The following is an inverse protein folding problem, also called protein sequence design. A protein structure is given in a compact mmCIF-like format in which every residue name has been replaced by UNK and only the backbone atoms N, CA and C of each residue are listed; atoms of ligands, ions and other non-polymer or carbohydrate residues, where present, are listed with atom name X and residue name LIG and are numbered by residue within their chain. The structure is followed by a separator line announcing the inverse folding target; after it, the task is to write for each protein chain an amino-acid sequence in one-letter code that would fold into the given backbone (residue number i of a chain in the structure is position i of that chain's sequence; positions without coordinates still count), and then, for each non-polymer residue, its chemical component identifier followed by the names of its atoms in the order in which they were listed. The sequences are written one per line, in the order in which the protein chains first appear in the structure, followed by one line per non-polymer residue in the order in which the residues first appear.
data_IF_767569343638
#
_entry.id   IF_767569343638
#
_cell.length_a   1.000
_cell.length_b   1.000
_cell.length_c   1.000
_cell.angle_alpha   90.00
_cell.angle_beta   90.00
_cell.angle_gamma   90.00
#
_symmetry.space_group_name_H-M   'P 1'
#
loop_
_entity.id
_entity.type
_entity.pdbx_description
1 polymer ?
#
# COMPACT_ATOMS: atom_id res chain seq x y z
N UNK A 1 -11.14 -2.71 -10.64
CA UNK A 1 -11.37 -1.42 -9.69
C UNK A 1 -11.45 -0.07 -9.76
N UNK A 2 -12.42 0.82 -9.30
CA UNK A 2 -12.94 2.16 -10.05
C UNK A 2 -12.35 3.51 -9.00
N UNK A 3 -12.32 4.34 -9.66
CA UNK A 3 -12.19 5.72 -9.31
C UNK A 3 -13.72 6.92 -9.41
N UNK A 4 -13.36 7.67 -8.68
CA UNK A 4 -14.46 8.65 -8.79
C UNK A 4 -13.49 9.76 -8.40
N UNK A 5 -13.41 11.00 -8.67
CA UNK A 5 -12.72 12.53 -8.39
C UNK A 5 -14.18 13.52 -7.67
N UNK A 6 -13.67 14.11 -7.01
CA UNK A 6 -14.05 15.33 -6.03
C UNK A 6 -13.52 16.20 -5.75
N UNK A 7 -14.15 17.85 -5.84
CA UNK A 7 -12.76 18.77 -5.28
C UNK A 7 -13.36 19.42 -3.95
N UNK A 8 -14.83 18.40 -3.26
CA UNK A 8 -14.84 18.82 -1.88
C UNK A 8 -15.57 17.73 -0.88
N UNK A 9 -15.47 16.79 -1.48
CA UNK A 9 -15.94 15.53 -0.71
C UNK A 9 -17.53 15.18 -0.28
N UNK A 10 -17.82 15.68 -0.72
CA UNK A 10 -19.48 16.08 -1.34
C UNK A 10 -19.83 15.27 -2.33
N UNK A 11 -19.53 16.17 -3.19
CA UNK A 11 -20.21 15.68 -4.65
C UNK A 11 -18.94 14.74 -5.46
N UNK A 12 -19.28 14.13 -5.89
CA UNK A 12 -18.28 13.21 -6.60
C UNK A 12 -19.19 12.74 -7.97
N UNK A 13 -17.86 12.39 -8.65
CA UNK A 13 -18.13 12.47 -10.34
C UNK A 13 -19.24 10.96 -10.46
N UNK A 14 -19.45 10.71 -11.75
CA UNK A 14 -19.62 9.10 -12.26
C UNK A 14 -18.07 7.87 -11.71
N UNK A 15 -18.40 6.97 -11.22
CA UNK A 15 -17.43 5.85 -11.09
C UNK A 15 -16.65 5.81 -12.77
N UNK A 16 -15.74 5.24 -12.90
CA UNK A 16 -14.80 5.66 -14.16
C UNK A 16 -13.65 3.83 -13.42
N UNK A 17 -13.47 3.08 -14.41
CA UNK A 17 -12.17 1.92 -14.48
C UNK A 17 -11.31 2.37 -14.19
N UNK A 18 -10.53 2.26 -13.24
CA UNK A 18 -9.05 2.95 -13.10
C UNK A 18 -8.39 1.93 -13.23
N UNK A 19 -8.61 0.62 -13.00
CA UNK A 19 -7.47 -0.52 -13.47
C UNK A 19 -8.10 -1.74 -13.46
N UNK A 20 -8.25 -2.70 -14.31
CA UNK A 20 -8.54 -4.20 -14.43
C UNK A 20 -7.53 -4.65 -15.61
N UNK A 21 -6.84 -5.78 -14.97
CA UNK A 21 -6.14 -6.65 -15.49
C UNK A 21 -6.80 -7.80 -15.96
N UNK A 22 -7.71 -8.16 -16.22
CA UNK A 22 -8.57 -9.10 -16.69
C UNK A 22 -8.51 -10.27 -15.47
N UNK A 23 -8.68 -9.61 -14.34
CA UNK A 23 -9.00 -10.43 -12.90
C UNK A 23 -9.13 -9.65 -11.70
N UNK A 24 -9.53 -10.71 -10.92
CA UNK A 24 -9.73 -10.01 -9.46
C UNK A 24 -8.52 -9.24 -9.06
N UNK A 25 -8.55 -8.09 -8.70
CA UNK A 25 -7.74 -7.35 -7.86
C UNK A 25 -8.46 -6.66 -6.39
N UNK A 26 -7.69 -6.28 -5.78
CA UNK A 26 -8.55 -5.85 -4.10
C UNK A 26 -7.17 -5.04 -3.48
N UNK A 27 -7.57 -3.88 -2.20
CA UNK A 27 -6.93 -3.28 -1.44
C UNK A 27 -5.50 -2.36 -1.97
N UNK A 28 -6.02 -1.65 -3.00
CA UNK A 28 -4.85 -0.99 -4.06
C UNK A 28 -4.69 0.31 -2.99
N UNK A 29 -3.46 0.76 -2.74
CA UNK A 29 -3.18 1.69 -2.33
C UNK A 29 -1.74 2.49 -3.65
N UNK A 30 -2.01 4.00 -3.09
CA UNK A 30 -0.61 4.84 -3.81
C UNK A 30 -0.01 5.59 -3.20
N UNK A 31 1.56 5.49 -3.32
CA UNK A 31 2.59 6.75 -3.19
C UNK A 31 2.93 7.36 -4.41
N UNK A 32 3.44 8.84 -4.25
CA UNK A 32 4.01 9.42 -4.93
C UNK A 32 5.68 9.99 -4.53
N UNK A 33 5.97 9.61 -5.46
CA UNK A 33 7.68 9.99 -5.20
C UNK A 33 7.86 10.71 -6.38
N UNK A 34 8.63 11.39 -6.31
CA UNK A 34 9.68 12.70 -8.17
C UNK A 34 9.12 12.59 -9.11
N UNK A 35 7.65 12.83 -9.18
CA UNK A 35 6.44 12.85 -9.89
C UNK A 35 6.03 11.40 -10.28
N UNK A 36 6.52 10.36 -9.60
CA UNK A 36 5.76 9.03 -10.06
C UNK A 36 5.09 8.51 -9.10
N UNK A 37 3.86 8.27 -9.63
CA UNK A 37 3.11 7.31 -8.92
C UNK A 37 3.30 5.88 -8.67
N UNK A 38 3.46 5.03 -7.48
CA UNK A 38 3.49 3.69 -7.30
C UNK A 38 2.50 3.19 -7.02
N UNK A 39 1.34 2.17 -7.37
CA UNK A 39 0.08 1.77 -6.96
C UNK A 39 1.14 0.17 -6.16
N UNK A 40 0.34 0.05 -5.32
CA UNK A 40 0.69 -1.21 -5.01
C UNK A 40 -1.13 -2.04 -4.73
N UNK A 41 -1.15 -3.35 -5.15
CA UNK A 41 -1.97 -4.35 -5.20
C UNK A 41 -1.94 -5.42 -4.24
N UNK A 42 -3.26 -6.07 -4.19
CA UNK A 42 -3.52 -7.24 -3.81
C UNK A 42 -3.62 -8.09 -4.98
N UNK A 43 -2.85 -9.12 -5.42
CA UNK A 43 -3.73 -9.73 -6.64
C UNK A 43 -4.11 -10.81 -6.17
N UNK A 44 -5.76 -10.90 -6.22
CA UNK A 44 -6.66 -12.14 -5.71
C UNK A 44 -7.22 -12.76 -6.96
N UNK A 45 -6.06 -13.39 -7.71
CA UNK A 45 -6.58 -14.72 -8.53
C UNK A 45 -6.66 -15.78 -7.58
N UNK A 46 -7.64 -16.69 -8.13
CA UNK A 46 -7.22 -18.03 -7.74
C UNK A 46 -6.43 -19.02 -8.47
N UNK A 47 -5.48 -18.93 -7.91
CA UNK A 47 -3.90 -19.93 -8.08
C UNK A 47 -3.04 -19.16 -9.35
N UNK A 48 -2.00 -19.53 -9.36
CA UNK A 48 -0.63 -18.86 -9.90
C UNK A 48 0.25 -18.25 -8.96
N UNK A 49 1.65 -18.71 -9.29
CA UNK A 49 2.43 -18.23 -8.29
C UNK A 49 2.25 -17.43 -7.33
N UNK A 50 2.26 -16.11 -8.08
CA UNK A 50 2.02 -14.93 -7.53
C UNK A 50 0.61 -14.32 -6.83
N UNK A 51 -0.35 -15.41 -6.74
CA UNK A 51 -1.85 -14.88 -6.10
C UNK A 51 -1.76 -14.94 -4.86
N UNK A 52 -2.23 -14.00 -4.65
CA UNK A 52 -2.27 -13.30 -3.16
C UNK A 52 -1.28 -13.00 -2.72
N UNK A 53 -0.42 -12.21 -3.29
CA UNK A 53 0.79 -11.13 -2.98
C UNK A 53 0.30 -10.11 -3.30
N UNK A 54 1.52 -9.43 -2.78
CA UNK A 54 1.34 -8.07 -3.38
C UNK A 54 2.17 -7.68 -4.74
N UNK A 55 1.40 -6.97 -5.83
CA UNK A 55 2.24 -6.11 -6.84
C UNK A 55 2.51 -5.11 -6.72
N UNK A 56 3.21 -4.48 -7.55
CA UNK A 56 3.40 -2.70 -7.49
C UNK A 56 3.59 -2.25 -8.97
N UNK A 57 3.17 -1.42 -9.38
CA UNK A 57 3.11 -0.93 -10.40
C UNK A 57 3.17 0.68 -10.56
N UNK A 58 3.79 1.41 -11.61
CA UNK A 58 3.90 2.94 -11.52
C UNK A 58 3.32 3.68 -12.83
N UNK A 59 2.70 4.76 -12.49
CA UNK A 59 2.27 6.15 -13.46
C UNK A 59 2.99 7.23 -13.05
N UNK A 60 3.09 8.14 -14.62
CA UNK A 60 3.49 9.60 -14.09
C UNK A 60 2.60 10.52 -13.70
N UNK A 61 1.32 9.72 -13.91
CA UNK A 61 -0.37 10.16 -13.89
C UNK A 61 -1.07 9.12 -12.82
N UNK A 62 -1.71 9.77 -11.90
CA UNK A 62 -2.38 9.17 -11.32
C UNK A 62 -3.76 8.10 -11.48
N UNK A 63 -4.55 9.20 -12.81
CA UNK A 63 -5.63 8.77 -13.31
C UNK A 63 -5.08 7.47 -14.47
N UNK A 64 -4.35 7.69 -14.69
CA UNK A 64 -3.65 6.34 -16.04
C UNK A 64 -4.28 4.94 -15.77
N UNK A 65 -5.02 4.59 -16.77
CA UNK A 65 -5.91 3.14 -16.60
C UNK A 65 -4.72 1.78 -17.03
N UNK A 66 -3.62 2.32 -17.22
CA UNK A 66 -2.32 1.68 -17.61
C UNK A 66 -0.85 2.19 -17.07
N UNK A 67 -0.77 1.29 -15.87
CA UNK A 67 0.86 1.43 -14.90
C UNK A 67 1.30 0.40 -15.55
N UNK A 68 3.19 0.93 -15.40
CA UNK A 68 3.90 0.10 -15.64
C UNK A 68 4.25 -1.11 -15.23
N UNK A 69 4.69 -2.18 -15.01
CA UNK A 69 4.63 -2.96 -13.79
C UNK A 69 5.92 -2.73 -13.15
N UNK A 70 5.98 -2.72 -12.09
CA UNK A 70 7.26 -3.15 -11.04
C UNK A 70 7.63 -4.15 -10.88
N UNK A 71 6.52 -4.77 -10.30
CA UNK A 71 7.23 -5.79 -9.27
C UNK A 71 5.92 -7.01 -9.23
N UNK A 72 6.20 -8.32 -9.13
CA UNK A 72 5.28 -8.90 -8.59
C UNK A 72 5.74 -10.10 -7.35
N UNK A 73 4.78 -10.60 -6.86
CA UNK A 73 5.17 -11.97 -5.66
C UNK A 73 5.71 -11.04 -4.39
N UNK A 74 5.32 -9.71 -4.33
CA UNK A 74 6.43 -8.97 -3.13
C UNK A 74 5.60 -9.66 -1.57
N UNK A 75 6.81 -9.95 -0.73
CA UNK A 75 6.16 -10.56 0.23
C UNK A 75 6.50 -12.08 0.09
N UNK A 76 6.24 -13.02 -0.70
CA UNK A 76 6.58 -13.96 -0.95
C UNK A 76 7.55 -14.85 -0.71
N UNK A 77 8.02 -15.76 -0.05
CA UNK A 77 8.59 -16.38 1.16
C UNK A 77 9.17 -15.83 2.60
N UNK A 78 8.68 -14.99 2.76
CA UNK A 78 8.41 -13.98 4.06
C UNK A 78 7.22 -14.13 4.60
N UNK A 79 5.81 -14.22 3.53
CA UNK A 79 4.49 -14.59 4.56
C UNK A 79 3.91 -15.24 3.61
N UNK A 80 2.85 -16.41 4.01
CA UNK A 80 2.43 -17.20 3.20
C UNK A 80 1.15 -16.73 2.40
N UNK A 81 0.62 -15.18 2.29
CA UNK A 81 0.00 -14.71 1.86
C UNK A 81 -0.37 -13.38 2.04
N UNK A 82 -0.55 -12.42 1.38
CA UNK A 82 -0.98 -11.03 1.89
C UNK A 82 -1.88 -10.56 1.13
N UNK A 83 -2.60 -9.42 1.24
CA UNK A 83 -3.79 -8.19 1.43
C UNK A 83 -3.32 -7.44 2.01
N UNK A 84 -4.38 -6.18 1.83
CA UNK A 84 -4.30 -5.03 2.46
C UNK A 84 -3.15 -4.34 2.57
N UNK A 85 -2.49 -3.98 1.28
CA UNK A 85 -1.25 -3.09 1.45
C UNK A 85 -0.98 -2.08 1.88
N UNK A 86 -0.05 -1.80 2.61
CA UNK A 86 -0.22 -0.29 3.23
C UNK A 86 1.21 0.80 2.74
N UNK A 87 1.50 1.64 2.42
CA UNK A 87 3.17 1.96 2.24
C UNK A 87 3.34 3.51 2.33
N UNK A 88 4.15 3.59 2.98
CA UNK A 88 4.61 5.23 3.47
C UNK A 88 5.80 5.64 3.27
N UNK A 89 6.52 6.85 3.19
CA UNK A 89 7.41 7.00 3.59
C UNK A 89 7.83 7.15 5.00
N UNK A 90 9.23 7.41 4.87
CA UNK A 90 10.19 7.38 7.03
C UNK A 90 9.61 8.58 7.25
N UNK A 91 9.59 9.70 8.08
CA UNK A 91 9.83 10.72 8.41
C UNK A 91 10.97 10.93 8.72
N UNK A 92 11.80 10.46 9.29
CA UNK A 92 13.24 10.26 9.60
C UNK A 92 14.58 9.75 8.72
N UNK A 93 14.03 8.98 7.75
CA UNK A 93 14.64 8.11 7.38
C UNK A 93 14.61 8.22 5.46
N UNK A 94 15.71 7.76 4.75
CA UNK A 94 15.28 8.11 3.36
C UNK A 94 14.84 6.70 2.69
N UNK A 95 13.42 6.14 3.45
CA UNK A 95 13.65 4.76 2.81
C UNK A 95 11.63 4.72 2.93
N UNK A 96 11.34 3.73 2.73
CA UNK A 96 9.64 3.19 2.80
C UNK A 96 9.58 1.98 3.09
N UNK A 97 7.95 2.16 4.16
CA UNK A 97 7.25 0.83 4.60
C UNK A 97 5.72 0.30 3.66
N UNK A 98 6.28 -1.18 3.69
CA UNK A 98 4.95 -1.65 3.31
C UNK A 98 4.59 -2.38 4.55
N UNK A 99 3.39 -2.27 4.66
CA UNK A 99 2.92 -2.95 5.39
C UNK A 99 1.78 -4.25 5.07
N UNK A 100 1.92 -5.31 4.80
CA UNK A 100 1.15 -6.65 3.87
C UNK A 100 0.46 -7.43 4.98
N UNK A 101 -0.95 -6.97 5.24
CA UNK A 101 -1.74 -7.93 5.97
C UNK A 101 -1.58 -9.56 5.53
N UNK A 102 -0.48 -10.47 6.74
CA UNK A 102 -0.88 -11.71 6.27
C UNK A 102 -2.54 -12.08 7.08
N UNK A 103 -3.12 -12.38 6.39
CA UNK A 103 -4.45 -12.32 6.37
C UNK A 103 -5.05 -13.90 6.65
N UNK A 104 -5.66 -14.22 7.71
CA UNK A 104 -6.27 -15.25 8.87
C UNK A 104 -4.42 -15.87 9.24
N UNK A 105 -3.54 -15.36 9.59
CA UNK A 105 -2.38 -15.46 9.74
C UNK A 105 -1.93 -14.24 10.93
N UNK A 106 -0.53 -13.84 10.69
CA UNK A 106 -0.02 -13.19 11.89
C UNK A 106 -0.55 -11.48 12.22
N UNK A 107 -1.28 -11.23 10.88
CA UNK A 107 -1.56 -9.23 10.59
C UNK A 107 -0.45 -9.30 9.93
N UNK A 108 -0.51 -7.72 10.00
CA UNK A 108 0.81 -6.70 9.48
C UNK A 108 1.72 -6.92 9.57
N UNK A 109 2.53 -7.51 8.36
CA UNK A 109 4.03 -7.67 8.51
C UNK A 109 4.92 -6.59 7.52
N UNK A 110 5.69 -5.66 8.10
CA UNK A 110 6.14 -4.65 7.67
C UNK A 110 7.77 -5.97 6.92
N UNK A 111 7.64 -4.74 5.42
CA UNK A 111 8.56 -4.81 4.43
C UNK A 111 9.35 -3.19 4.34
N UNK A 112 10.89 -3.02 4.14
CA UNK A 112 11.14 -1.93 3.68
C UNK A 112 11.72 -1.75 1.95
N UNK A 113 11.90 -0.35 2.11
CA UNK A 113 13.14 -0.35 0.14
C UNK A 113 13.22 1.23 0.59
N UNK A 114 14.38 1.39 -0.06
CA UNK A 114 15.27 2.76 -0.15
C UNK A 114 14.86 3.27 -2.13
N UNK A 115 14.34 2.06 -2.62
CA UNK A 115 14.17 2.57 -4.48
C UNK A 115 12.61 1.76 -4.74
N UNK A 116 11.50 2.78 -4.42
CA UNK A 116 10.40 1.67 -5.10
C UNK A 116 10.50 1.68 -6.88
N UNK A 117 11.13 1.96 -7.32
CA UNK A 117 11.52 1.32 -8.93
C UNK A 117 12.03 0.48 -8.97
N UNK A 118 12.67 -0.50 -7.70
CA UNK A 118 13.36 -1.77 -7.95
C UNK A 118 12.34 -2.46 -7.89
N UNK A 119 11.05 -2.10 -7.47
CA UNK A 119 10.49 -3.27 -6.89
C UNK A 119 10.69 -4.49 -5.30
N UNK A 120 12.18 -4.13 -4.79
CA UNK A 120 12.30 -4.99 -3.89
C UNK A 120 11.99 -4.25 -2.61
N UNK A 121 11.18 -5.43 -1.64
CA UNK A 121 10.60 -4.82 -0.50
C UNK A 121 11.37 -5.46 0.14
N UNK A 122 12.04 -5.63 0.99
CA UNK A 122 13.16 -6.78 2.12
C UNK A 122 12.37 -6.44 3.61
N UNK A 123 11.80 -7.38 4.10
CA UNK A 123 11.21 -8.40 5.47
C UNK A 123 12.06 -6.91 6.74
N UNK A 124 11.00 -6.07 7.08
CA UNK A 124 11.78 -5.49 8.31
C UNK A 124 12.14 -6.18 9.48
N UNK A 125 13.62 -6.34 10.28
CA UNK A 125 13.67 -7.26 10.82
C UNK A 125 13.86 -6.67 12.68
N UNK A 126 12.82 -5.53 12.66
CA UNK A 126 12.45 -4.84 14.27
C UNK A 126 11.83 -3.87 14.07
N UNK A 127 10.57 -4.33 14.64
CA UNK A 127 9.25 -3.89 14.10
C UNK A 127 8.39 -4.61 15.74
N UNK A 128 8.00 -3.54 16.14
CA UNK A 128 6.40 -3.66 17.84
C UNK A 128 5.58 -3.25 16.60
N UNK A 129 4.19 -3.92 17.12
CA UNK A 129 2.99 -3.55 16.56
C UNK A 129 2.17 -4.51 17.31
N UNK A 130 1.00 -3.40 17.87
CA UNK A 130 -0.50 -4.24 18.27
C UNK A 130 -0.39 -5.91 17.76
N UNK A 131 -0.92 -6.86 18.83
CA UNK A 131 -0.81 -8.27 18.47
C UNK A 131 -1.62 -8.81 17.54
N UNK A 132 -2.74 -8.01 16.89
CA UNK A 132 -2.86 -8.33 15.26
C UNK A 132 -3.22 -7.09 14.03
N UNK A 133 -2.59 -6.32 14.02
CA UNK A 133 -3.50 -4.76 13.73
C UNK A 133 -3.43 -5.82 12.00
N UNK A 134 -4.55 -4.82 11.30
CA UNK A 134 -4.95 -5.70 10.03
C UNK A 134 -5.66 -4.33 9.41
N UNK A 135 -5.22 -4.52 7.94
CA UNK A 135 -6.33 -3.09 6.93
C UNK A 135 -6.52 -1.76 7.53
N UNK A 136 -5.17 -1.47 7.99
CA UNK A 136 -5.43 0.23 8.36
C UNK A 136 -4.80 1.24 7.01
N UNK A 137 -4.71 2.39 7.84
CA UNK A 137 -3.34 3.26 7.59
C UNK A 137 -2.84 4.01 8.59
N UNK A 138 -1.62 4.30 7.77
CA UNK A 138 -1.05 5.28 8.82
C UNK A 138 -1.00 6.85 8.16
N UNK A 139 -1.60 7.30 9.44
CA UNK A 139 -1.79 9.20 9.11
C UNK A 139 -0.43 9.95 9.56
N UNK A 140 0.67 10.26 8.80
CA UNK A 140 1.99 11.14 9.40
C UNK A 140 1.03 12.42 9.99
N UNK A 141 1.16 12.56 10.82
CA UNK A 141 0.64 13.90 12.42
C UNK A 141 1.78 14.54 12.06
N UNK A 142 1.82 16.17 12.48
CA UNK A 142 2.58 16.63 12.76
C UNK A 142 2.94 17.08 13.94
N UNK A 143 4.08 17.05 14.67
CA UNK A 143 4.56 16.90 16.26
C UNK A 143 3.58 17.68 17.43
N UNK A 144 3.08 19.46 16.03
CA UNK A 144 1.55 19.97 16.69
C UNK A 144 0.59 19.26 17.17
N UNK A 145 -0.12 18.69 15.86
CA UNK A 145 -0.90 17.37 15.83
C UNK A 145 -1.30 16.36 16.94
N UNK A 146 -0.02 15.85 17.34
CA UNK A 146 0.31 14.65 18.66
C UNK A 146 0.54 15.09 19.82
N UNK A 147 0.85 16.56 19.65
CA UNK A 147 0.76 16.92 21.20
C UNK A 147 -0.49 17.45 21.58
N UNK A 148 -1.28 18.19 20.45
CA UNK A 148 -2.69 18.48 20.75
C UNK A 148 -3.77 17.40 20.90
N UNK A 149 -3.36 16.15 20.23
CA UNK A 149 -4.08 14.67 20.53
C UNK A 149 -3.81 14.32 22.10
N UNK A 150 -2.53 14.41 22.16
CA UNK A 150 -2.12 14.18 23.88
C UNK A 150 -2.55 14.79 24.42
N UNK A 151 -2.63 16.33 24.41
CA UNK A 151 -2.79 16.91 25.50
C UNK A 151 -4.55 16.52 26.09
N UNK A 152 -5.06 16.41 24.91
CA UNK A 152 -6.92 16.24 24.63
C UNK A 152 -7.29 14.61 25.31
N UNK A 153 -6.06 13.36 24.80
CA UNK A 153 -6.86 12.23 25.08
C UNK A 153 -5.53 11.49 25.71
N UNK A 154 -4.41 11.69 26.55
CA UNK A 154 -3.55 10.99 26.85
C UNK A 154 -2.37 10.23 26.47
#
# INVERSE_FOLDING_TARGET
MLYATTSDFRTFSAAKTWFDPGHSVIDSTVIKNNGTYYRLNKDARDGGTCSNFITEDKSTTVLNTRYSVVADCIGRGSISRGEGPLVLKSNTENKWYQFIDEYGARGYIPFETTDLNSGKWTLSSNYALPSKPRHGTVLPVTQAEYDRLKNQYG
#
